data_IF_740013330938
#
_entry.id   IF_740013330938
#
_cell.length_a   1.000
_cell.length_b   1.000
_cell.length_c   1.000
_cell.angle_alpha   90.00
_cell.angle_beta   90.00
_cell.angle_gamma   90.00
#
_symmetry.space_group_name_H-M   'P 1'
#
loop_
_entity.id
_entity.type
_entity.pdbx_description
1 polymer ?
#
# COMPACT_ATOMS: atom_id res chain seq x y z
N UNK A 1 -27.32 -16.66 -10.10
CA UNK A 1 -26.32 -16.47 -10.51
C UNK A 1 -25.35 -15.90 -10.36
N UNK A 2 -24.96 -14.34 -11.19
CA UNK A 2 -24.71 -13.10 -10.93
C UNK A 2 -24.45 -12.32 -9.79
N UNK A 3 -25.50 -12.43 -9.18
CA UNK A 3 -26.07 -11.27 -8.13
C UNK A 3 -25.24 -12.19 -6.67
N UNK A 4 -25.43 -13.58 -6.79
CA UNK A 4 -24.80 -14.18 -5.55
C UNK A 4 -22.99 -14.17 -5.42
N UNK A 5 -22.93 -14.15 -6.79
CA UNK A 5 -20.91 -13.75 -7.17
C UNK A 5 -20.66 -12.73 -6.28
N UNK A 6 -21.89 -11.30 -7.06
CA UNK A 6 -21.18 -9.94 -6.60
C UNK A 6 -21.51 -10.12 -5.44
N UNK A 7 -22.24 -10.35 -4.54
CA UNK A 7 -22.10 -10.48 -3.02
C UNK A 7 -20.84 -10.96 -2.20
N UNK A 8 -20.26 -12.00 -2.25
CA UNK A 8 -19.08 -13.05 -2.30
C UNK A 8 -18.48 -12.23 -2.71
N UNK A 9 -17.78 -11.47 -3.59
CA UNK A 9 -16.67 -10.76 -3.76
C UNK A 9 -17.21 -9.66 -3.04
N UNK A 10 -17.86 -8.64 -3.33
CA UNK A 10 -17.95 -7.74 -2.11
C UNK A 10 -17.81 -7.96 -0.73
N UNK A 11 -18.29 -9.04 -0.04
CA UNK A 11 -17.78 -9.53 1.25
C UNK A 11 -16.15 -9.86 1.66
N UNK A 12 -15.64 -10.55 0.68
CA UNK A 12 -14.34 -10.67 0.59
C UNK A 12 -13.86 -9.55 0.83
N UNK A 13 -14.17 -8.66 -0.35
CA UNK A 13 -13.27 -7.29 -0.21
C UNK A 13 -13.85 -6.55 1.26
N UNK A 14 -15.12 -6.51 1.47
CA UNK A 14 -15.59 -5.67 2.64
C UNK A 14 -14.28 -5.96 4.12
N UNK A 15 -13.52 -7.24 4.16
CA UNK A 15 -12.89 -8.04 4.96
C UNK A 15 -11.76 -7.59 4.95
N UNK A 16 -10.99 -7.28 3.47
CA UNK A 16 -9.54 -6.73 2.94
C UNK A 16 -9.50 -5.16 3.12
N UNK A 17 -10.45 -4.65 2.60
CA UNK A 17 -10.69 -3.43 3.26
C UNK A 17 -9.72 -2.22 3.73
N UNK A 18 -10.15 -2.73 5.07
CA UNK A 18 -9.54 -2.07 6.19
C UNK A 18 -8.40 -2.54 6.16
N UNK A 19 -7.57 -3.83 5.83
CA UNK A 19 -6.19 -4.03 6.29
C UNK A 19 -5.48 -2.76 5.24
N UNK A 20 -5.87 -3.36 4.00
CA UNK A 20 -5.58 -2.18 2.77
C UNK A 20 -5.32 -1.17 3.24
N UNK A 21 -6.57 0.15 3.41
CA UNK A 21 -6.67 1.13 4.06
C UNK A 21 -5.95 1.56 5.43
N UNK A 22 -5.65 0.48 6.04
CA UNK A 22 -4.99 1.09 7.20
C UNK A 22 -3.32 1.25 6.68
N UNK A 23 -2.70 0.06 5.73
CA UNK A 23 -1.40 0.00 5.39
C UNK A 23 -1.43 1.33 4.46
N UNK A 24 -2.03 1.59 3.38
CA UNK A 24 -2.02 2.92 2.97
C UNK A 24 -2.18 4.40 3.90
N UNK A 25 -3.25 4.57 4.77
CA UNK A 25 -3.18 5.38 5.77
C UNK A 25 -1.77 5.94 6.48
N UNK A 26 -0.91 4.83 6.87
CA UNK A 26 0.46 4.71 7.70
C UNK A 26 1.22 5.40 6.97
N UNK A 27 1.09 5.13 5.06
CA UNK A 27 1.73 5.61 3.93
C UNK A 27 1.70 7.01 4.04
N UNK A 28 0.35 6.96 4.02
CA UNK A 28 0.38 8.45 3.46
C UNK A 28 0.43 9.51 5.05
N UNK A 29 -0.12 9.03 6.06
CA UNK A 29 0.40 10.14 7.24
C UNK A 29 1.67 10.11 7.46
N UNK A 30 2.90 8.93 7.42
CA UNK A 30 3.99 9.74 7.11
C UNK A 30 4.37 10.24 6.15
N UNK A 31 4.06 9.79 5.26
CA UNK A 31 4.39 11.26 4.04
C UNK A 31 4.07 12.76 4.47
N UNK A 32 2.80 12.69 4.97
CA UNK A 32 2.43 14.19 5.33
C UNK A 32 3.13 15.04 6.09
N UNK A 33 3.92 13.73 7.11
CA UNK A 33 4.89 13.91 8.15
C UNK A 33 6.30 14.52 7.76
N UNK A 34 6.91 13.90 6.51
CA UNK A 34 7.55 13.92 5.78
C UNK A 34 7.66 15.03 5.19
N UNK A 35 6.78 15.75 4.50
CA UNK A 35 6.34 17.13 3.53
C UNK A 35 6.71 17.95 4.53
N UNK A 36 6.11 18.31 6.09
CA UNK A 36 6.16 18.82 6.76
C UNK A 36 7.97 18.99 7.23
N UNK A 37 8.63 17.99 7.58
CA UNK A 37 9.71 17.71 7.94
C UNK A 37 10.69 18.43 6.93
N UNK A 38 11.21 18.16 5.77
CA UNK A 38 11.99 18.42 4.38
C UNK A 38 11.49 19.56 4.16
N UNK A 39 10.39 20.19 4.25
CA UNK A 39 10.08 20.97 3.41
C UNK A 39 9.89 21.10 2.13
N UNK A 40 9.11 20.03 1.72
CA UNK A 40 9.23 19.48 0.36
C UNK A 40 7.45 20.07 0.07
N UNK A 41 7.38 20.43 -1.12
CA UNK A 41 5.89 20.47 -1.43
C UNK A 41 5.08 19.15 -1.68
N UNK A 42 4.03 19.07 -1.33
CA UNK A 42 2.98 18.25 -0.94
C UNK A 42 2.77 16.66 -1.95
N UNK A 43 3.32 17.59 -3.43
CA UNK A 43 3.49 16.72 -4.58
C UNK A 43 4.40 15.33 -4.31
N UNK A 44 5.70 16.36 -4.08
CA UNK A 44 6.71 16.39 -4.14
C UNK A 44 7.27 14.79 -2.69
N UNK A 45 6.10 15.17 -1.66
CA UNK A 45 6.05 13.92 -0.53
C UNK A 45 5.39 12.79 -0.76
N UNK A 46 3.98 12.77 -1.93
CA UNK A 46 3.25 11.91 -1.92
C UNK A 46 4.32 11.04 -3.13
N UNK A 47 4.92 11.73 -4.05
CA UNK A 47 5.40 11.11 -5.00
C UNK A 47 6.29 10.05 -4.31
N UNK A 48 6.76 10.71 -3.27
CA UNK A 48 8.09 10.00 -2.76
C UNK A 48 7.38 9.01 -1.65
N UNK A 49 6.65 9.09 -1.22
CA UNK A 49 5.68 7.78 -0.61
C UNK A 49 5.28 6.77 -1.59
N UNK A 50 4.74 6.81 -2.36
CA UNK A 50 4.22 6.08 -3.09
C UNK A 50 5.82 5.47 -3.91
N UNK A 51 6.87 6.03 -4.42
CA UNK A 51 7.92 5.30 -5.09
C UNK A 51 8.71 4.78 -4.14
N UNK A 52 8.86 5.18 -3.00
CA UNK A 52 9.39 4.49 -1.85
C UNK A 52 8.39 3.08 -1.46
N UNK A 53 7.19 3.37 -1.06
CA UNK A 53 6.10 2.08 -0.69
C UNK A 53 6.05 1.33 -1.43
N UNK A 54 5.88 1.70 -3.01
CA UNK A 54 5.85 0.43 -3.98
C UNK A 54 7.28 -0.17 -4.06
N UNK A 55 8.58 0.19 -3.64
CA UNK A 55 10.03 -0.42 -3.88
C UNK A 55 10.66 0.16 -5.05
N UNK A 56 9.77 1.30 -5.73
CA UNK A 56 10.55 1.66 -6.77
C UNK A 56 11.99 2.40 -6.59
N UNK A 57 11.95 3.24 -5.44
CA UNK A 57 13.26 3.93 -5.12
C UNK A 57 13.78 4.96 -6.06
N UNK A 58 13.40 5.21 -6.88
CA UNK A 58 14.39 6.65 -7.91
C UNK A 58 15.27 7.20 -7.33
N UNK A 59 15.14 7.71 -6.23
CA UNK A 59 16.12 8.12 -5.40
C UNK A 59 16.54 9.94 -5.41
N UNK A 60 15.88 10.34 -6.33
CA UNK A 60 15.23 12.05 -6.49
C UNK A 60 15.17 12.42 -5.65
N UNK A 61 14.48 12.20 -5.12
CA UNK A 61 13.66 12.55 -3.69
C UNK A 61 14.32 11.64 -2.23
N UNK A 62 15.27 12.52 -1.34
CA UNK A 62 16.03 11.61 -0.39
C UNK A 62 15.92 12.48 0.71
N UNK A 63 15.24 12.04 2.41
CA UNK A 63 15.14 12.89 3.29
C UNK A 63 16.42 13.04 3.52
N UNK A 64 16.66 14.37 4.28
CA UNK A 64 18.03 14.77 5.31
C UNK A 64 17.87 14.41 6.36
N UNK A 65 16.99 14.89 7.01
CA UNK A 65 16.82 14.89 8.47
C UNK A 65 16.35 13.16 9.47
N UNK A 66 16.93 12.82 10.03
CA UNK A 66 17.09 11.74 10.66
C UNK A 66 15.85 11.06 10.95
N UNK A 67 14.90 11.84 11.78
CA UNK A 67 13.47 11.61 11.85
C UNK A 67 12.40 11.44 10.49
N UNK A 68 12.94 11.86 9.17
CA UNK A 68 12.20 11.91 7.81
C UNK A 68 12.92 10.20 7.35
N UNK A 69 13.90 9.77 8.03
CA UNK A 69 14.15 8.88 7.48
C UNK A 69 13.78 7.67 7.87
N UNK A 70 13.81 7.84 9.19
CA UNK A 70 12.78 6.75 10.03
C UNK A 70 11.88 6.50 9.41
N UNK A 71 10.86 7.83 9.13
CA UNK A 71 9.41 7.35 8.27
C UNK A 71 9.68 6.68 7.10
N UNK A 72 10.80 7.33 6.53
CA UNK A 72 10.89 6.55 4.90
C UNK A 72 11.17 5.27 5.05
N UNK A 73 11.54 4.65 6.67
CA UNK A 73 11.86 3.02 6.97
C UNK A 73 10.13 2.22 6.76
N UNK A 74 10.04 3.63 7.86
CA UNK A 74 8.06 2.86 8.39
C UNK A 74 7.32 2.61 6.79
N UNK A 75 7.76 3.76 5.70
CA UNK A 75 7.43 3.61 4.44
C UNK A 75 7.59 2.44 3.54
N UNK A 76 9.08 2.32 3.38
CA UNK A 76 9.00 1.29 2.58
C UNK A 76 8.69 -0.15 3.36
N UNK A 77 8.87 -0.40 4.76
CA UNK A 77 7.87 -1.55 5.28
C UNK A 77 6.38 -1.75 5.17
N UNK A 78 5.64 -0.82 5.47
CA UNK A 78 4.19 -1.26 4.91
C UNK A 78 4.31 -1.09 3.77
N UNK A 79 5.29 -0.82 2.77
CA UNK A 79 4.85 -0.79 1.40
C UNK A 79 5.28 -1.98 1.10
N UNK A 80 6.08 -2.94 1.74
CA UNK A 80 6.23 -4.52 1.42
C UNK A 80 5.03 -5.14 1.99
N UNK A 81 4.46 -4.98 2.53
CA UNK A 81 3.15 -5.65 3.38
C UNK A 81 2.17 -5.20 2.55
N UNK A 82 2.00 -4.36 2.14
CA UNK A 82 1.24 -3.66 0.67
C UNK A 82 1.03 -4.73 -0.15
N UNK A 83 2.19 -5.05 -0.89
CA UNK A 83 2.73 -5.83 -1.79
C UNK A 83 2.41 -7.15 -1.55
N UNK A 84 3.11 -7.62 -0.40
CA UNK A 84 2.89 -9.30 -0.05
C UNK A 84 0.95 -9.63 -0.15
N UNK A 85 0.63 -8.50 0.88
CA UNK A 85 -0.82 -8.75 0.75
C UNK A 85 -1.97 -9.25 -0.49
N UNK A 86 -1.48 -7.89 -1.47
CA UNK A 86 -2.17 -8.05 -2.56
C UNK A 86 -1.44 -9.32 -3.51
N UNK A 87 -0.16 -9.85 -3.35
CA UNK A 87 0.50 -10.90 -3.91
C UNK A 87 -0.49 -11.92 -3.18
N UNK A 88 -0.73 -12.25 -2.42
CA UNK A 88 -1.13 -13.12 -1.47
C UNK A 88 -2.93 -13.45 -1.88
N UNK A 89 -3.03 -12.15 -1.81
CA UNK A 89 -5.04 -12.25 -2.33
C UNK A 89 -5.27 -13.20 -3.81
N UNK A 90 -4.54 -12.08 -4.82
CA UNK A 90 -4.16 -12.66 -6.26
C UNK A 90 -4.02 -13.99 -6.27
N UNK A 91 -3.00 -14.86 -5.51
CA UNK A 91 -2.58 -15.77 -5.15
C UNK A 91 -4.04 -17.58 -4.91
N UNK A 92 -4.60 -16.49 -3.74
CA UNK A 92 -5.55 -17.01 -3.28
C UNK A 92 -7.01 -16.80 -4.02
N UNK A 93 -7.00 -15.94 -5.07
CA UNK A 93 -8.31 -16.00 -6.16
C UNK A 93 -7.90 -16.79 -7.21
N UNK A 94 -6.39 -17.25 -7.67
CA UNK A 94 -6.60 -17.91 -8.48
C UNK A 94 -6.61 -19.51 -7.90
N UNK A 95 -5.79 -19.56 -7.15
CA UNK A 95 -6.45 -20.93 -6.84
C UNK A 95 -8.08 -21.51 -6.54
N UNK A 96 -8.82 -19.92 -5.75
CA UNK A 96 -10.65 -20.60 -6.03
C UNK A 96 -11.13 -20.63 -7.01
N UNK A 97 -10.52 -20.20 -8.44
CA UNK A 97 -10.69 -20.18 -9.66
C UNK A 97 -10.35 -21.36 -10.38
N UNK A 98 -9.30 -21.66 -10.41
CA UNK A 98 -8.64 -23.23 -10.61
C UNK A 98 -9.52 -24.17 -10.25
N UNK A 99 -10.40 -24.33 -8.72
CA UNK A 99 -10.81 -25.37 -8.28
C UNK A 99 -12.81 -25.26 -8.32
N UNK A 100 -12.55 -24.51 -9.27
CA UNK A 100 -14.05 -24.52 -9.78
C UNK A 100 -14.36 -24.55 -11.46
N UNK A 101 -13.06 -24.95 -11.64
CA UNK A 101 -13.02 -25.28 -13.75
C UNK A 101 -13.30 -26.73 -13.03
N UNK A 102 -14.00 -27.48 -13.93
CA UNK A 102 -14.45 -28.71 -14.26
C UNK A 102 -13.17 -29.65 -15.12
#
# INVERSE_FOLDING_TARGET
MRRLFFSALAKQLRVIWPILSGIVSIMLASGLAIWRIEDWRLDEALYFTFVTGLTIGYGDFTPKHVSARILALLIGFAGIVLTGVIAAITVKALNEADRDSP
#
